data_IF_515012944727
#
_entry.id   IF_515012944727
#
_cell.length_a   1.000
_cell.length_b   1.000
_cell.length_c   1.000
_cell.angle_alpha   90.00
_cell.angle_beta   90.00
_cell.angle_gamma   90.00
#
_symmetry.space_group_name_H-M   'P 1'
#
loop_
_entity.id
_entity.type
_entity.pdbx_description
1 polymer ?
#
# COMPACT_ATOMS: atom_id res chain seq x y z
N UNK A 1 -17.10 -5.57 5.87
CA UNK A 1 -15.82 -5.68 6.78
C UNK A 1 -16.20 -5.16 8.56
N UNK A 2 -16.63 -6.32 9.29
CA UNK A 2 -17.20 -5.55 10.37
C UNK A 2 -15.91 -6.04 11.88
N UNK A 3 -15.52 -5.09 12.67
CA UNK A 3 -15.19 -4.89 13.81
C UNK A 3 -16.21 -4.34 15.29
N UNK A 4 -16.04 -5.25 15.56
CA UNK A 4 -16.83 -4.38 17.24
C UNK A 4 -15.85 -4.03 18.13
N UNK A 5 -16.37 -2.90 18.48
CA UNK A 5 -15.37 -2.90 19.99
C UNK A 5 -15.36 -3.45 21.12
N UNK A 6 -14.04 -3.64 21.75
CA UNK A 6 -13.69 -4.75 22.79
C UNK A 6 -13.95 -4.08 24.11
N UNK A 7 -14.97 -4.87 25.21
CA UNK A 7 -15.08 -4.31 26.41
C UNK A 7 -13.76 -3.27 27.18
N UNK A 8 -14.37 -2.33 28.27
CA UNK A 8 -12.77 -1.99 28.08
C UNK A 8 -11.68 -0.67 27.20
N UNK A 9 -11.85 -0.83 25.33
CA UNK A 9 -11.30 -0.09 25.05
C UNK A 9 -11.55 1.27 24.78
N UNK A 10 -10.23 1.62 24.75
CA UNK A 10 -10.65 3.43 24.37
C UNK A 10 -11.22 3.90 22.89
N UNK A 11 -12.10 4.71 23.20
CA UNK A 11 -12.55 5.19 21.47
C UNK A 11 -11.52 5.09 20.19
N UNK A 12 -10.28 5.71 20.71
CA UNK A 12 -9.12 5.81 19.76
C UNK A 12 -8.49 4.68 19.63
N UNK A 13 -8.41 3.64 20.93
CA UNK A 13 -7.64 2.35 20.15
C UNK A 13 -8.65 2.03 19.31
N UNK A 14 -9.68 2.35 19.42
CA UNK A 14 -10.70 1.24 18.78
C UNK A 14 -10.45 1.54 16.64
N UNK A 15 -10.91 3.16 16.84
CA UNK A 15 -10.27 4.27 15.37
C UNK A 15 -9.07 3.73 14.65
N UNK A 16 -7.55 3.48 15.56
CA UNK A 16 -6.67 3.15 15.14
C UNK A 16 -6.76 1.87 14.82
N UNK A 17 -7.16 0.85 15.09
CA UNK A 17 -7.35 -0.78 14.79
C UNK A 17 -8.38 -0.85 13.55
N UNK A 18 -9.25 0.39 13.48
CA UNK A 18 -10.01 0.13 12.35
C UNK A 18 -9.85 0.69 11.12
N UNK A 19 -8.98 1.73 11.42
CA UNK A 19 -7.98 2.68 10.26
C UNK A 19 -7.04 1.49 9.90
N UNK A 20 -6.51 1.06 10.78
CA UNK A 20 -5.47 -0.13 10.02
C UNK A 20 -5.12 -1.29 9.15
N UNK A 21 -6.77 -1.69 9.33
CA UNK A 21 -7.37 -3.16 8.83
C UNK A 21 -8.23 -2.21 7.52
N UNK A 22 -8.31 -0.72 7.32
CA UNK A 22 -8.77 -0.50 6.00
C UNK A 22 -7.58 0.00 5.13
N UNK A 23 -6.86 0.21 5.89
CA UNK A 23 -5.53 0.23 5.11
C UNK A 23 -4.77 -1.13 4.42
N UNK A 24 -4.80 -1.79 5.40
CA UNK A 24 -4.36 -3.48 5.37
C UNK A 24 -5.29 -4.07 3.77
N UNK A 25 -6.79 -3.78 3.96
CA UNK A 25 -7.63 -4.18 3.18
C UNK A 25 -7.51 -3.77 1.80
N UNK A 26 -6.73 -2.77 1.59
CA UNK A 26 -6.69 -1.97 0.20
C UNK A 26 -7.70 -1.41 -0.61
N UNK A 27 -8.52 -1.39 0.40
CA UNK A 27 -10.07 -1.23 -0.39
C UNK A 27 -10.03 0.31 -0.83
N UNK A 28 -9.43 1.21 0.05
CA UNK A 28 -9.13 2.70 -0.36
C UNK A 28 -8.55 2.88 -1.57
N UNK A 29 -7.13 1.79 -1.68
CA UNK A 29 -6.33 2.35 -3.18
C UNK A 29 -6.90 1.49 -4.09
N UNK A 30 -8.34 0.82 -4.39
CA UNK A 30 -8.89 0.32 -5.30
C UNK A 30 -9.79 1.24 -5.56
N UNK A 31 -10.45 1.91 -4.47
CA UNK A 31 -11.67 2.74 -4.40
C UNK A 31 -11.37 4.20 -5.49
N UNK A 32 -10.10 4.17 -4.90
CA UNK A 32 -9.41 5.69 -5.39
C UNK A 32 -8.46 5.57 -7.05
N UNK A 33 -8.43 3.96 -7.60
CA UNK A 33 -7.95 3.56 -8.50
C UNK A 33 -9.33 3.28 -9.88
N UNK A 34 -10.64 2.98 -9.31
CA UNK A 34 -12.01 2.78 -9.95
C UNK A 34 -12.55 4.20 -10.29
N UNK A 35 -12.02 5.41 -9.23
CA UNK A 35 -12.83 6.25 -9.23
C UNK A 35 -12.42 7.30 -10.80
N UNK A 36 -11.32 6.64 -11.46
CA UNK A 36 -11.20 7.38 -12.95
C UNK A 36 -11.14 6.21 -13.81
N UNK A 37 -11.70 6.32 -14.98
CA UNK A 37 -11.53 5.76 -16.07
C UNK A 37 -9.92 5.77 -16.52
N UNK A 38 -8.83 4.73 -16.26
CA UNK A 38 -7.55 4.59 -16.78
C UNK A 38 -7.84 4.25 -18.60
N UNK A 39 -6.82 5.08 -18.97
CA UNK A 39 -6.20 4.42 -20.33
C UNK A 39 -5.80 3.26 -20.76
N UNK A 40 -5.52 2.09 -21.61
CA UNK A 40 -4.19 1.53 -21.79
C UNK A 40 -3.03 1.85 -21.93
N UNK A 41 -2.03 1.24 -21.07
CA UNK A 41 -0.70 1.96 -20.55
C UNK A 41 0.04 1.04 -21.92
N UNK A 42 0.58 1.83 -22.72
CA UNK A 42 1.79 1.88 -23.74
C UNK A 42 3.05 0.58 -23.42
N UNK A 43 3.39 0.13 -24.08
CA UNK A 43 4.65 -1.08 -24.04
C UNK A 43 5.56 -0.47 -23.58
N UNK A 44 5.67 0.67 -24.45
CA UNK A 44 7.50 1.25 -23.73
C UNK A 44 7.05 2.11 -21.81
N UNK A 45 6.12 2.14 -21.60
CA UNK A 45 5.51 3.10 -20.35
C UNK A 45 5.43 1.32 -19.12
N UNK A 46 4.97 0.65 -19.52
CA UNK A 46 5.34 -1.20 -19.41
C UNK A 46 6.68 -1.10 -18.72
N UNK A 47 7.02 -1.06 -19.83
CA UNK A 47 8.49 -1.42 -19.43
C UNK A 47 9.91 -0.54 -18.60
N UNK A 48 9.69 0.27 -18.53
CA UNK A 48 9.94 1.35 -17.96
C UNK A 48 9.83 1.54 -16.42
N UNK A 49 8.66 1.71 -16.48
CA UNK A 49 7.69 0.72 -14.84
C UNK A 49 8.58 -0.25 -14.47
N UNK A 50 9.14 -1.69 -15.38
CA UNK A 50 9.27 -2.50 -14.88
C UNK A 50 11.07 -2.49 -14.26
N UNK A 51 11.68 -2.18 -15.45
CA UNK A 51 12.84 -1.18 -15.08
C UNK A 51 12.67 -0.33 -13.65
N UNK A 52 12.16 0.43 -13.69
CA UNK A 52 12.31 1.07 -12.16
C UNK A 52 12.00 -0.09 -11.06
N UNK A 53 11.14 -0.92 -10.94
CA UNK A 53 11.13 -1.47 -9.81
C UNK A 53 11.59 -2.53 -9.59
N UNK A 54 13.00 -2.99 -10.38
CA UNK A 54 13.89 -3.78 -10.54
C UNK A 54 14.99 -2.80 -9.68
N UNK A 55 15.65 -1.74 -10.30
CA UNK A 55 16.22 -0.89 -9.57
C UNK A 55 16.24 -0.32 -8.17
N UNK A 56 15.01 -0.19 -8.06
CA UNK A 56 14.88 0.05 -6.70
C UNK A 56 14.70 -1.09 -5.48
N UNK A 57 14.33 -2.65 -6.35
CA UNK A 57 14.66 -3.51 -5.83
C UNK A 57 16.42 -3.77 -5.53
N UNK A 58 16.63 -3.37 -6.17
CA UNK A 58 18.55 -3.86 -5.93
C UNK A 58 19.51 -2.58 -5.05
N UNK A 59 18.76 -1.63 -5.02
CA UNK A 59 18.76 -0.60 -3.52
C UNK A 59 18.34 -0.40 -3.09
N UNK A 60 17.39 -0.73 -2.72
CA UNK A 60 16.62 -1.65 -1.19
C UNK A 60 17.67 -2.87 -0.61
N UNK A 61 18.21 -3.69 -1.05
CA UNK A 61 18.87 -5.09 -0.76
C UNK A 61 20.55 -4.40 -0.44
N UNK A 62 20.40 -3.33 -1.51
CA UNK A 62 22.09 -2.96 -1.01
C UNK A 62 21.99 -2.14 0.24
N UNK A 63 20.86 -1.65 0.78
CA UNK A 63 20.88 -0.50 1.52
C UNK A 63 20.92 -1.46 2.96
N UNK A 64 19.88 -2.55 3.04
CA UNK A 64 19.61 -3.33 3.98
C UNK A 64 21.22 -4.26 4.34
N UNK A 65 21.94 -4.87 3.36
CA UNK A 65 23.59 -4.85 3.18
C UNK A 65 24.04 -4.46 4.13
N UNK A 66 24.16 -3.07 3.62
CA UNK A 66 25.27 -1.75 4.60
C UNK A 66 24.86 -1.61 5.90
N UNK A 67 23.81 -1.77 6.20
CA UNK A 67 23.11 -1.04 7.42
C UNK A 67 22.40 0.04 7.71
N UNK A 68 22.16 0.65 6.14
CA UNK A 68 21.48 1.78 6.35
C UNK A 68 19.49 2.51 6.25
N UNK A 69 19.57 1.25 6.53
CA UNK A 69 17.71 0.98 6.96
C UNK A 69 16.93 1.32 8.23
#
# INVERSE_FOLDING_TARGET
MELKRREGESVSAFLYRFSKKMQQSGVLKEAKKRRTRGRAVNKNKRRIAAIYRDEKRTEIETAKKLGTF
#
